data_IF_002942218902
#
_entry.id   IF_002942218902
#
_cell.length_a   1.000
_cell.length_b   1.000
_cell.length_c   1.000
_cell.angle_alpha   90.00
_cell.angle_beta   90.00
_cell.angle_gamma   90.00
#
_symmetry.space_group_name_H-M   'P 1'
#
loop_
_entity.id
_entity.type
_entity.pdbx_description
1 polymer ?
#
# COMPACT_ATOMS: atom_id res chain seq x y z
N UNK A 1 -15.04 3.47 -9.52
CA UNK A 1 -13.77 2.51 -9.46
C UNK A 1 -14.03 2.05 -10.35
N UNK A 2 -12.60 2.16 -11.51
CA UNK A 2 -12.82 1.06 -12.82
C UNK A 2 -11.19 0.54 -12.45
N UNK A 3 -10.73 -0.61 -13.55
CA UNK A 3 -9.61 -1.40 -13.73
C UNK A 3 -9.31 -1.01 -15.56
N UNK A 4 -8.17 -0.61 -16.02
CA UNK A 4 -8.01 -0.68 -17.28
C UNK A 4 -6.89 -2.08 -16.81
N UNK A 5 -7.06 -3.12 -17.85
CA UNK A 5 -6.01 -3.81 -18.19
C UNK A 5 -4.74 -3.90 -18.55
N UNK A 6 -3.96 -4.31 -18.38
CA UNK A 6 -2.29 -3.91 -19.64
C UNK A 6 -2.83 -4.25 -21.04
N UNK A 7 -3.62 -5.60 -20.97
CA UNK A 7 -4.70 -5.66 -22.33
C UNK A 7 -4.95 -4.15 -22.99
N UNK A 8 -6.03 -4.06 -22.57
CA UNK A 8 -6.73 -2.96 -23.50
C UNK A 8 -5.82 -1.39 -23.34
N UNK A 9 -4.50 -1.26 -22.45
CA UNK A 9 -3.26 -0.12 -22.34
C UNK A 9 -3.22 -0.49 -23.48
N UNK A 10 -2.83 -1.77 -24.49
CA UNK A 10 -2.37 -1.90 -25.12
C UNK A 10 -2.63 -1.71 -26.66
N UNK A 11 -3.63 -1.47 -26.32
CA UNK A 11 -4.70 -1.13 -27.95
C UNK A 11 -4.04 0.03 -28.01
N UNK A 12 -4.49 1.13 -26.67
CA UNK A 12 -4.56 2.61 -27.15
C UNK A 12 -2.89 2.90 -27.21
N UNK A 13 -1.33 2.10 -26.98
CA UNK A 13 0.10 2.52 -27.30
C UNK A 13 -0.57 2.13 -28.80
N UNK A 14 -0.71 1.65 -29.81
CA UNK A 14 -0.61 1.14 -30.58
C UNK A 14 -1.21 2.36 -31.87
N UNK A 15 -2.12 2.97 -31.34
CA UNK A 15 -2.92 4.19 -31.99
C UNK A 15 -2.33 5.36 -31.76
N UNK A 16 -1.55 5.70 -30.97
CA UNK A 16 -0.73 7.18 -30.79
C UNK A 16 0.28 7.03 -31.67
N UNK A 17 0.49 8.19 -32.36
CA UNK A 17 2.10 8.88 -32.96
C UNK A 17 2.54 9.05 -32.25
N UNK A 18 4.16 8.28 -32.35
CA UNK A 18 5.44 8.78 -31.05
C UNK A 18 5.32 7.79 -30.11
N UNK A 19 4.37 6.38 -29.98
CA UNK A 19 4.74 5.72 -29.27
C UNK A 19 5.85 5.27 -28.41
N UNK A 20 5.12 5.27 -26.78
CA UNK A 20 6.05 5.25 -25.80
C UNK A 20 7.13 4.35 -25.80
N UNK A 21 6.93 3.23 -26.66
CA UNK A 21 7.99 2.26 -27.42
C UNK A 21 7.75 1.10 -26.26
N UNK A 22 6.56 0.32 -25.93
CA UNK A 22 6.32 -0.54 -24.90
C UNK A 22 6.69 -2.08 -25.81
N UNK A 23 7.35 -1.66 -26.73
CA UNK A 23 7.93 -3.02 -27.82
C UNK A 23 8.90 -4.19 -27.19
N UNK A 24 9.37 -3.42 -25.36
CA UNK A 24 10.07 -4.55 -24.64
C UNK A 24 9.02 -4.86 -23.54
N UNK A 25 7.83 -5.12 -23.75
CA UNK A 25 6.30 -4.78 -22.91
C UNK A 25 6.72 -6.36 -21.98
N UNK A 26 7.20 -7.39 -22.79
CA UNK A 26 7.21 -8.58 -21.55
C UNK A 26 8.09 -8.47 -20.32
N UNK A 27 8.92 -7.50 -20.19
CA UNK A 27 9.53 -6.91 -19.29
C UNK A 27 8.89 -6.28 -18.39
N UNK A 28 7.96 -5.86 -18.27
CA UNK A 28 6.71 -5.06 -17.40
C UNK A 28 5.66 -6.24 -17.14
N UNK A 29 5.67 -5.41 -15.33
CA UNK A 29 4.94 -6.60 -14.58
C UNK A 29 3.61 -6.34 -14.30
N UNK A 30 3.35 -5.26 -14.50
CA UNK A 30 1.91 -4.20 -14.29
C UNK A 30 0.89 -5.38 -14.59
N UNK A 31 0.18 -5.21 -14.52
CA UNK A 31 -1.16 -6.18 -14.60
C UNK A 31 -2.60 -5.23 -15.09
N UNK A 32 -2.39 -3.79 -14.45
CA UNK A 32 -3.39 -2.67 -15.38
C UNK A 32 -3.00 -2.01 -14.24
N UNK A 33 -4.28 -0.75 -14.71
CA UNK A 33 -3.99 0.66 -13.67
C UNK A 33 -5.50 0.31 -12.89
N UNK A 34 -5.58 0.51 -11.58
CA UNK A 34 -6.71 0.19 -11.07
C UNK A 34 -7.21 2.07 -10.37
N UNK A 35 -8.13 2.26 -11.13
CA UNK A 35 -8.99 3.54 -10.18
C UNK A 35 -9.95 3.55 -9.38
N UNK A 36 -9.45 4.19 -7.75
CA UNK A 36 -9.93 3.78 -6.80
C UNK A 36 -10.17 5.19 -5.54
N UNK A 37 -11.36 5.72 -5.78
CA UNK A 37 -11.56 6.92 -5.16
C UNK A 37 -10.54 8.02 -5.72
N UNK A 38 -10.80 8.52 -6.93
CA UNK A 38 -10.36 9.46 -7.12
C UNK A 38 -8.79 9.20 -7.46
N UNK A 39 -7.99 8.05 -6.99
CA UNK A 39 -6.73 7.47 -6.90
C UNK A 39 -6.11 6.76 -7.84
N UNK A 40 -5.58 6.86 -8.47
CA UNK A 40 -4.85 5.57 -9.61
C UNK A 40 -3.36 5.00 -9.09
N UNK A 41 -3.89 3.67 -9.32
CA UNK A 41 -2.89 2.44 -8.82
C UNK A 41 -2.08 1.60 -9.99
N UNK A 42 -0.97 1.17 -9.38
CA UNK A 42 -0.14 0.19 -10.85
C UNK A 42 -0.95 -1.09 -9.84
N UNK A 43 -0.68 -1.85 -10.49
CA UNK A 43 -1.83 -3.03 -10.24
C UNK A 43 -0.13 -4.24 -10.49
N UNK A 44 0.24 -4.97 -9.35
CA UNK A 44 0.59 -6.13 -10.01
C UNK A 44 0.00 -6.87 -9.28
N UNK A 45 0.68 -8.06 -9.64
CA UNK A 45 0.06 -9.24 -9.32
C UNK A 45 1.34 -10.10 -9.14
N UNK A 46 2.02 -10.58 -7.52
CA UNK A 46 2.94 -11.02 -7.63
C UNK A 46 3.20 -12.34 -7.30
N UNK A 47 2.05 -13.43 -7.38
CA UNK A 47 1.60 -14.46 -7.54
C UNK A 47 2.27 -15.22 -6.44
N UNK A 48 2.74 -14.57 -5.25
CA UNK A 48 2.91 -15.39 -4.13
C UNK A 48 5.00 -15.37 -4.03
N UNK A 49 5.44 -14.54 -4.94
CA UNK A 49 6.93 -14.22 -5.37
C UNK A 49 7.31 -12.58 -5.36
N UNK A 50 8.40 -12.72 -4.82
CA UNK A 50 9.12 -11.33 -4.92
C UNK A 50 9.07 -11.02 -6.36
N UNK A 51 8.60 -9.76 -6.92
CA UNK A 51 8.60 -8.87 -8.18
C UNK A 51 10.08 -8.46 -8.24
N UNK A 52 10.78 -9.05 -9.40
CA UNK A 52 11.69 -8.60 -9.86
C UNK A 52 11.09 -7.63 -11.43
N UNK A 53 11.21 -6.31 -11.41
CA UNK A 53 11.26 -5.55 -12.60
C UNK A 53 12.35 -4.83 -13.05
N UNK A 54 12.57 -4.57 -14.00
CA UNK A 54 13.48 -3.63 -14.52
C UNK A 54 12.68 -1.87 -14.21
N UNK A 55 13.38 -0.98 -13.22
CA UNK A 55 13.32 0.14 -13.35
C UNK A 55 13.12 1.30 -14.32
N UNK A 56 13.73 1.11 -15.83
CA UNK A 56 13.64 2.01 -16.58
C UNK A 56 12.27 1.58 -17.47
N UNK A 57 11.53 -0.15 -17.66
CA UNK A 57 10.21 -0.11 -18.48
C UNK A 57 9.51 0.45 -17.32
N UNK A 58 9.49 -0.03 -16.20
CA UNK A 58 8.54 0.47 -15.22
C UNK A 58 8.21 1.73 -15.78
N UNK A 59 9.15 2.52 -15.15
CA UNK A 59 9.05 4.28 -15.31
C UNK A 59 8.45 4.79 -16.81
N UNK A 60 8.60 4.15 -18.49
CA UNK A 60 8.33 4.18 -19.19
C UNK A 60 6.48 3.54 -19.49
N UNK A 61 6.23 2.56 -18.69
CA UNK A 61 4.92 2.73 -17.94
C UNK A 61 4.46 3.46 -17.27
N UNK A 62 4.72 4.15 -16.44
CA UNK A 62 4.29 5.02 -15.25
C UNK A 62 4.21 6.44 -16.08
N UNK A 63 4.91 6.75 -16.98
CA UNK A 63 5.41 8.08 -17.74
C UNK A 63 3.70 7.80 -19.28
N UNK A 64 3.87 6.62 -19.72
CA UNK A 64 2.83 6.75 -20.55
C UNK A 64 1.24 6.40 -19.87
N UNK A 65 1.11 5.89 -18.76
CA UNK A 65 -0.18 6.14 -18.37
C UNK A 65 -0.61 6.92 -17.42
N UNK A 66 0.51 8.02 -16.81
CA UNK A 66 -0.07 9.04 -16.59
C UNK A 66 -0.01 10.26 -17.79
N UNK A 67 -0.03 9.88 -18.88
CA UNK A 67 -0.24 10.77 -20.29
C UNK A 67 -1.49 10.08 -20.55
N UNK A 68 -1.97 9.42 -20.63
CA UNK A 68 -3.87 8.87 -21.18
C UNK A 68 -4.51 9.03 -19.71
N UNK A 69 -4.53 9.11 -18.53
CA UNK A 69 -4.81 9.38 -17.60
C UNK A 69 -4.67 11.02 -17.66
N UNK A 70 -3.97 11.70 -17.95
CA UNK A 70 -3.73 13.24 -17.32
C UNK A 70 -3.52 13.09 -15.87
N UNK A 71 -3.47 12.56 -15.15
CA UNK A 71 -3.13 12.62 -13.80
C UNK A 71 -1.70 11.61 -13.54
N UNK A 72 -1.40 11.82 -12.63
CA UNK A 72 0.01 11.39 -11.73
C UNK A 72 -0.25 10.55 -10.95
N UNK A 73 0.37 9.34 -11.04
CA UNK A 73 0.15 8.37 -10.36
C UNK A 73 1.57 7.90 -9.38
N UNK A 74 1.41 8.19 -8.36
CA UNK A 74 2.33 7.95 -7.13
C UNK A 74 2.48 6.04 -6.31
N UNK A 75 1.50 5.79 -6.82
CA UNK A 75 0.89 4.32 -6.07
C UNK A 75 0.56 2.93 -7.00
N UNK A 76 1.05 2.34 -5.92
CA UNK A 76 1.27 0.84 -6.42
C UNK A 76 0.22 0.18 -5.68
N UNK A 77 -0.46 -0.82 -5.99
CA UNK A 77 -1.25 -2.15 -5.52
C UNK A 77 -0.56 -3.90 -5.49
N UNK A 78 0.20 -4.29 -5.15
CA UNK A 78 0.70 -5.48 -5.39
C UNK A 78 -0.26 -6.57 -4.52
N UNK A 79 -0.48 -7.32 -5.64
CA UNK A 79 -1.68 -9.01 -4.85
C UNK A 79 -1.02 -9.86 -4.82
N UNK A 80 -1.48 -10.87 -3.90
CA UNK A 80 -1.06 -11.70 -3.54
C UNK A 80 -1.42 -12.91 -2.45
N UNK A 81 -1.08 -14.53 -2.79
CA UNK A 81 -1.89 -15.57 -1.92
C UNK A 81 -1.44 -15.29 -0.55
N UNK A 82 -1.01 -14.13 0.13
CA UNK A 82 -0.05 -14.04 1.53
C UNK A 82 0.47 -12.93 1.36
N UNK A 83 0.69 -12.63 2.97
CA UNK A 83 2.07 -10.83 2.86
C UNK A 83 3.44 -12.02 3.23
N UNK A 84 3.59 -13.08 2.57
CA UNK A 84 4.81 -13.44 2.94
C UNK A 84 5.89 -13.06 1.61
N UNK A 85 5.29 -12.67 0.65
CA UNK A 85 6.58 -11.64 -0.08
C UNK A 85 6.36 -10.09 0.64
N UNK A 86 5.72 -9.87 1.23
CA UNK A 86 5.66 -8.41 1.57
C UNK A 86 6.80 -8.47 3.39
N UNK A 87 6.78 -9.89 3.53
CA UNK A 87 7.40 -10.03 4.73
C UNK A 87 8.88 -9.65 4.18
N UNK A 88 9.23 -10.67 3.13
CA UNK A 88 10.40 -10.77 2.76
C UNK A 88 11.22 -9.64 2.07
N UNK A 89 9.91 -9.39 1.40
CA UNK A 89 10.40 -7.50 1.05
C UNK A 89 10.92 -6.62 2.17
N UNK A 90 10.50 -6.24 3.08
CA UNK A 90 10.68 -5.70 4.46
C UNK A 90 12.14 -6.01 4.86
N UNK A 91 12.21 -7.23 5.14
CA UNK A 91 13.46 -8.01 5.80
C UNK A 91 14.50 -8.20 5.06
N UNK A 92 14.46 -8.63 3.74
CA UNK A 92 15.87 -8.41 3.10
C UNK A 92 16.57 -6.71 2.55
N UNK A 93 17.89 -7.15 3.13
CA UNK A 93 18.43 -5.96 2.41
C UNK A 93 18.60 -6.03 1.34
N UNK A 94 18.40 -4.71 0.58
CA UNK A 94 18.56 -4.54 -0.81
C UNK A 94 19.78 -5.01 -1.31
N UNK A 95 20.33 -5.52 -2.17
CA UNK A 95 21.34 -6.56 -2.45
C UNK A 95 22.18 -5.71 -3.81
N UNK A 96 22.68 -4.60 -3.32
CA UNK A 96 23.88 -3.93 -4.16
C UNK A 96 24.58 -4.15 -5.37
N UNK A 97 24.52 -5.21 -5.65
CA UNK A 97 24.99 -6.29 -6.93
C UNK A 97 24.04 -6.71 -7.93
N UNK A 98 22.91 -6.14 -8.15
CA UNK A 98 21.86 -6.24 -8.73
C UNK A 98 21.19 -4.36 -8.74
N UNK A 99 21.34 -4.18 -9.87
CA UNK A 99 20.39 -3.02 -10.87
C UNK A 99 18.84 -3.44 -10.92
N UNK A 100 18.98 -4.36 -10.22
CA UNK A 100 16.91 -5.51 -10.62
C UNK A 100 16.58 -4.94 -9.55
N UNK A 101 15.55 -4.24 -9.84
CA UNK A 101 14.70 -3.51 -8.49
C UNK A 101 13.52 -4.50 -8.38
N UNK A 102 14.23 -5.68 -7.34
CA UNK A 102 13.41 -6.33 -6.06
C UNK A 102 12.91 -4.87 -5.56
N UNK A 103 11.41 -4.91 -5.76
CA UNK A 103 10.44 -4.41 -5.26
C UNK A 103 10.37 -3.59 -3.86
N UNK A 104 11.29 -3.19 -3.26
CA UNK A 104 12.83 -2.96 -2.60
C UNK A 104 13.40 -1.97 -2.70
N UNK A 105 13.41 -1.42 -3.90
CA UNK A 105 14.56 -0.19 -4.08
C UNK A 105 14.13 1.12 -5.12
N UNK A 106 13.19 1.01 -5.57
CA UNK A 106 13.14 1.85 -6.74
C UNK A 106 11.71 3.23 -6.28
N UNK A 107 12.30 4.35 -6.16
CA UNK A 107 11.46 5.39 -5.54
C UNK A 107 10.36 5.87 -7.14
N UNK A 108 10.21 5.11 -7.72
CA UNK A 108 8.73 4.68 -8.54
C UNK A 108 7.31 5.60 -8.10
N UNK A 109 7.24 4.83 -6.86
CA UNK A 109 6.09 5.26 -6.06
C UNK A 109 6.15 5.39 -4.65
N UNK A 110 5.76 6.50 -4.20
CA UNK A 110 5.80 6.81 -3.01
C UNK A 110 4.94 6.83 -2.04
N UNK A 111 4.25 5.58 -2.37
CA UNK A 111 3.48 4.28 -2.05
C UNK A 111 3.19 2.93 -2.35
N UNK A 112 3.71 2.00 -1.68
CA UNK A 112 3.52 0.38 -1.98
C UNK A 112 2.25 -0.29 -1.05
N UNK A 113 0.95 -0.38 -1.63
CA UNK A 113 0.57 -0.85 -0.39
C UNK A 113 -0.10 -2.86 -0.87
N UNK A 114 -0.14 -3.21 -0.21
CA UNK A 114 -0.23 -5.00 -0.64
C UNK A 114 -1.25 -5.14 0.06
N UNK A 115 -1.65 -6.51 -0.29
CA UNK A 115 -3.44 -6.97 -0.83
C UNK A 115 -3.16 -8.20 -0.79
N UNK A 116 -3.42 -8.64 0.07
CA UNK A 116 -3.65 -10.29 0.07
C UNK A 116 -4.61 -10.86 -0.60
N UNK A 117 -4.80 -12.07 -1.35
CA UNK A 117 -5.88 -12.44 -1.96
C UNK A 117 -6.81 -13.80 -1.10
N UNK A 118 -7.43 -12.52 -0.05
CA UNK A 118 -8.28 -13.13 0.82
C UNK A 118 -9.47 -12.26 1.56
N UNK A 119 -10.14 -13.08 2.13
CA UNK A 119 -11.79 -11.78 2.32
C UNK A 119 -10.80 -10.62 3.16
N UNK A 120 -9.80 -11.08 3.61
CA UNK A 120 -9.12 -9.59 4.21
C UNK A 120 -9.02 -8.22 3.82
N UNK A 121 -8.19 -8.96 2.96
CA UNK A 121 -7.35 -8.23 1.47
C UNK A 121 -8.57 -7.38 0.55
N UNK A 122 -9.84 -8.03 0.85
CA UNK A 122 -11.02 -7.46 -0.45
C UNK A 122 -11.57 -6.51 0.50
N UNK A 123 -11.52 -6.43 1.97
CA UNK A 123 -11.78 -6.00 2.77
C UNK A 123 -11.06 -4.43 2.82
N UNK A 124 -9.71 -5.15 2.74
CA UNK A 124 -8.74 -3.39 3.05
C UNK A 124 -9.13 -2.78 1.93
N UNK A 125 -9.41 -3.60 0.33
CA UNK A 125 -9.43 -2.64 -0.86
C UNK A 125 -10.68 -1.65 -0.76
N UNK A 126 -11.75 -2.37 -0.02
CA UNK A 126 -13.10 -1.53 0.18
C UNK A 126 -12.98 -0.14 1.33
N UNK A 127 -11.81 -0.37 2.13
CA UNK A 127 -11.05 0.82 3.04
C UNK A 127 -10.09 1.46 1.69
N UNK A 128 -9.56 1.28 0.99
CA UNK A 128 -8.47 1.97 0.46
C UNK A 128 -9.65 3.16 -0.65
N UNK A 129 -10.65 2.72 -1.16
CA UNK A 129 -11.93 3.05 -1.88
C UNK A 129 -12.56 4.32 -0.99
N UNK A 130 -12.35 4.65 0.19
CA UNK A 130 -13.06 5.19 1.12
C UNK A 130 -11.89 7.26 0.61
N UNK A 131 -12.44 8.07 0.53
CA UNK A 131 -11.78 9.39 0.38
C UNK A 131 -11.60 9.54 2.34
N UNK A 132 -10.71 9.89 2.09
CA UNK A 132 -9.48 10.28 3.21
C UNK A 132 -9.29 9.19 3.98
N UNK A 133 -9.36 7.62 3.39
CA UNK A 133 -9.46 6.81 4.82
C UNK A 133 -8.27 6.60 5.60
N UNK A 134 -7.05 7.16 5.36
CA UNK A 134 -6.31 7.37 6.50
C UNK A 134 -6.70 8.36 7.88
N UNK A 135 -7.23 9.42 7.66
CA UNK A 135 -7.37 10.07 8.38
C UNK A 135 -8.69 9.75 9.38
N UNK A 136 -10.01 9.17 8.62
CA UNK A 136 -11.32 8.58 8.51
C UNK A 136 -10.97 7.33 9.71
N UNK A 137 -9.76 6.69 9.30
CA UNK A 137 -9.51 5.21 9.77
C UNK A 137 -8.83 5.86 11.07
N UNK A 138 -8.56 6.53 11.24
CA UNK A 138 -7.27 7.17 12.30
C UNK A 138 -7.89 7.52 13.48
N UNK A 139 -9.37 8.50 12.92
CA UNK A 139 -10.57 8.85 13.82
C UNK A 139 -11.18 7.79 14.39
N UNK A 140 -11.79 7.24 13.57
CA UNK A 140 -12.94 5.74 14.04
C UNK A 140 -12.27 4.66 14.64
N UNK A 141 -11.17 4.01 14.38
CA UNK A 141 -10.55 3.03 14.44
C UNK A 141 -9.64 2.80 15.73
N UNK A 142 -8.95 3.89 16.30
CA UNK A 142 -8.36 4.16 17.21
C UNK A 142 -8.86 4.78 18.00
N UNK A 143 -9.24 4.07 19.55
CA UNK A 143 -9.33 4.45 20.88
C UNK A 143 -9.08 6.34 20.93
N UNK A 144 -9.91 7.09 21.61
CA UNK A 144 -9.60 8.41 21.36
C UNK A 144 -8.70 8.93 22.57
N UNK A 145 -8.01 8.23 23.06
CA UNK A 145 -6.51 8.31 24.43
C UNK A 145 -5.52 8.12 23.13
N UNK A 146 -5.67 7.57 22.38
CA UNK A 146 -4.44 7.37 21.12
C UNK A 146 -4.48 8.49 20.20
N UNK A 147 -5.44 8.85 19.79
CA UNK A 147 -5.74 9.37 18.61
C UNK A 147 -4.86 10.76 18.39
N UNK A 148 -4.25 11.39 18.89
CA UNK A 148 -3.11 12.92 19.20
C UNK A 148 -2.50 12.14 19.01
N UNK A 149 -2.05 10.72 19.48
CA UNK A 149 -0.47 10.19 18.78
C UNK A 149 0.04 9.49 17.66
N UNK A 150 -1.14 9.49 17.20
CA UNK A 150 -2.09 8.14 15.90
C UNK A 150 -1.78 9.27 14.63
N UNK A 151 -1.76 10.55 15.37
CA UNK A 151 -2.06 11.87 13.62
C UNK A 151 -0.17 11.92 13.57
N UNK A 152 0.75 11.77 14.67
CA UNK A 152 2.63 12.07 14.12
C UNK A 152 2.73 10.73 12.96
N UNK A 153 2.00 9.68 12.89
CA UNK A 153 3.22 8.39 12.05
C UNK A 153 3.91 9.02 10.75
N UNK A 154 4.55 10.04 11.06
CA UNK A 154 6.12 10.80 10.55
C UNK A 154 7.08 10.48 11.60
N UNK A 155 7.70 9.11 11.34
CA UNK A 155 9.04 9.13 11.89
C UNK A 155 10.35 10.29 11.77
N UNK A 156 10.25 11.37 12.39
CA UNK A 156 11.08 12.25 12.37
C UNK A 156 12.30 12.12 13.04
N UNK A 157 12.12 11.11 13.96
CA UNK A 157 13.47 10.86 15.05
C UNK A 157 13.71 11.39 15.92
N UNK A 158 12.44 12.92 16.22
CA UNK A 158 12.40 13.11 17.74
C UNK A 158 11.79 13.14 18.39
N UNK A 159 10.52 12.23 17.98
CA UNK A 159 9.88 11.51 19.39
C UNK A 159 10.67 10.87 19.69
N UNK A 160 9.99 10.79 20.98
CA UNK A 160 10.67 9.57 22.09
C UNK A 160 9.55 8.08 21.89
N UNK A 161 10.38 7.22 21.57
CA UNK A 161 9.79 5.76 21.05
C UNK A 161 8.80 5.24 22.23
N UNK A 162 8.56 6.01 23.25
CA UNK A 162 7.73 4.93 24.12
C UNK A 162 6.44 5.08 24.07
N UNK A 163 6.02 6.10 23.19
CA UNK A 163 4.45 6.16 22.72
C UNK A 163 4.15 6.17 21.33
N UNK A 164 5.02 5.60 20.45
CA UNK A 164 4.77 5.06 19.44
C UNK A 164 3.41 4.51 18.51
N UNK A 165 2.55 4.72 18.19
CA UNK A 165 1.56 3.97 17.96
C UNK A 165 1.53 4.32 15.78
N UNK A 166 1.32 2.72 15.50
CA UNK A 166 1.52 2.47 13.97
C UNK A 166 0.31 2.15 13.71
N UNK A 167 -0.22 2.66 12.45
CA UNK A 167 -1.69 2.35 11.79
C UNK A 167 -1.52 1.19 10.69
N UNK A 168 -1.84 0.27 11.35
CA UNK A 168 -0.76 -1.34 10.37
C UNK A 168 -1.99 -1.60 9.37
N UNK A 169 -3.11 -1.19 9.14
CA UNK A 169 -3.97 -1.22 8.30
C UNK A 169 -3.96 -0.66 6.80
N UNK A 170 -3.24 0.33 7.00
CA UNK A 170 -2.69 1.07 5.52
C UNK A 170 -2.15 -0.26 4.69
N UNK A 171 -1.28 -0.91 5.54
CA UNK A 171 -0.02 -1.65 4.40
C UNK A 171 0.84 -1.02 3.43
N UNK A 172 0.97 0.07 3.72
CA UNK A 172 2.03 0.41 3.03
C UNK A 172 3.55 0.59 3.60
N UNK A 173 4.41 -0.39 2.29
CA UNK A 173 5.02 -1.12 2.62
C UNK A 173 6.59 -0.31 2.98
N UNK A 174 6.33 1.10 2.23
CA UNK A 174 7.28 1.90 2.47
C UNK A 174 7.46 2.83 3.97
N UNK A 175 6.40 2.76 4.45
CA UNK A 175 6.39 3.17 6.01
C UNK A 175 6.51 2.02 6.81
N UNK A 176 5.92 0.93 6.59
CA UNK A 176 6.09 -0.57 7.20
C UNK A 176 7.87 -0.54 7.64
N UNK A 177 8.29 -0.47 6.27
CA UNK A 177 10.01 -0.62 6.00
C UNK A 177 11.23 0.23 7.03
N UNK A 178 10.64 1.56 6.77
CA UNK A 178 10.73 2.49 7.98
C UNK A 178 11.03 2.33 9.13
N UNK A 179 9.49 2.29 9.67
CA UNK A 179 9.68 1.63 11.26
C UNK A 179 10.38 0.34 11.54
N UNK A 180 10.09 -1.14 10.59
CA UNK A 180 11.38 -2.27 10.39
C UNK A 180 12.37 -1.48 11.26
N UNK A 181 12.86 -0.74 10.18
CA UNK A 181 14.11 -0.26 10.14
C UNK A 181 14.90 0.48 11.62
N UNK A 182 13.78 1.39 11.73
CA UNK A 182 14.15 2.24 13.08
C UNK A 182 13.99 1.28 14.32
N UNK A 183 13.30 0.23 14.05
CA UNK A 183 13.30 -0.60 15.18
C UNK A 183 14.35 -1.47 15.65
N UNK A 184 15.31 -1.52 14.53
CA UNK A 184 16.14 -2.30 14.71
C UNK A 184 17.43 -1.74 15.57
N UNK A 185 17.31 -0.24 15.70
CA UNK A 185 18.58 0.97 16.13
C UNK A 185 18.26 1.18 17.50
N UNK A 186 16.80 0.68 18.12
CA UNK A 186 16.40 1.08 19.25
C UNK A 186 16.68 0.25 20.47
N UNK A 187 16.67 0.99 21.73
CA UNK A 187 17.27 0.47 22.86
C UNK A 187 16.15 -0.89 22.98
N UNK A 188 16.96 -1.78 23.91
CA UNK A 188 16.20 -3.27 23.92
C UNK A 188 15.15 -2.93 24.99
N UNK A 189 13.81 -2.92 24.70
CA UNK A 189 12.98 -3.16 25.57
C UNK A 189 12.08 -1.73 25.16
N UNK A 190 11.77 -1.26 24.10
CA UNK A 190 11.56 -0.12 23.44
C UNK A 190 10.07 -1.31 22.84
N UNK A 191 8.86 -0.54 23.23
CA UNK A 191 8.07 -1.15 22.05
C UNK A 191 7.09 -0.33 21.49
N UNK A 192 6.64 -0.85 20.44
CA UNK A 192 5.06 -0.13 19.53
C UNK A 192 3.91 -0.73 19.84
N UNK A 193 3.17 0.48 19.79
CA UNK A 193 2.02 -0.21 19.92
C UNK A 193 1.13 0.14 18.12
N UNK A 194 0.74 -1.16 17.63
CA UNK A 194 0.00 -1.35 16.39
C UNK A 194 -0.91 -1.68 16.10
N UNK A 195 -1.77 -0.82 15.47
CA UNK A 195 -3.11 -1.30 15.53
C UNK A 195 -3.53 -1.50 14.14
N UNK A 196 -4.05 -3.02 13.80
CA UNK A 196 -4.25 -3.81 12.30
C UNK A 196 -5.60 -4.40 12.39
N UNK A 197 -5.92 -4.65 11.05
CA UNK A 197 -7.10 -5.93 11.67
C UNK A 197 -6.40 -7.25 11.78
N UNK A 198 -7.39 -8.32 12.20
CA UNK A 198 -7.22 -9.27 12.52
C UNK A 198 -6.43 -10.05 11.82
N UNK A 199 -6.54 -10.03 10.42
CA UNK A 199 -6.26 -10.86 9.26
C UNK A 199 -4.29 -10.13 9.10
N UNK A 200 -4.41 -9.33 9.83
CA UNK A 200 -3.07 -8.46 9.62
C UNK A 200 -1.94 -9.06 10.65
N UNK A 201 -2.71 -9.13 11.99
CA UNK A 201 -1.78 -9.36 13.40
C UNK A 201 -0.79 -10.36 13.10
N UNK A 202 -0.70 -11.49 12.50
CA UNK A 202 0.21 -12.39 12.35
C UNK A 202 1.84 -11.62 12.02
N UNK A 203 0.82 -10.86 10.46
CA UNK A 203 2.15 -10.64 9.43
C UNK A 203 3.14 -9.40 10.22
N UNK A 204 2.51 -9.01 11.17
CA UNK A 204 2.70 -7.76 12.57
C UNK A 204 3.59 -8.16 13.42
N UNK A 205 3.08 -9.42 14.33
CA UNK A 205 3.88 -10.35 14.77
C UNK A 205 5.14 -10.76 14.45
N UNK A 206 4.88 -11.31 13.33
CA UNK A 206 6.14 -11.95 12.47
C UNK A 206 7.49 -11.12 12.64
N UNK A 207 7.08 -9.41 12.22
CA UNK A 207 7.94 -8.45 11.99
C UNK A 207 8.57 -7.97 13.04
N UNK A 208 7.82 -7.96 13.91
CA UNK A 208 8.47 -7.02 15.09
C UNK A 208 8.63 -7.56 16.53
N UNK A 209 8.08 -8.80 16.42
CA UNK A 209 8.21 -9.85 17.60
C UNK A 209 7.36 -9.40 18.69
N UNK A 210 8.45 -9.29 19.56
CA UNK A 210 8.05 -8.70 21.50
C UNK A 210 8.14 -7.40 21.52
N UNK A 211 8.85 -6.42 20.36
CA UNK A 211 8.78 -5.38 20.17
C UNK A 211 7.92 -4.61 19.60
N UNK A 212 6.43 -5.49 19.41
CA UNK A 212 5.34 -5.17 18.94
C UNK A 212 4.29 -5.15 19.89
N UNK A 213 3.25 -4.30 20.23
CA UNK A 213 2.06 -4.77 21.42
C UNK A 213 0.86 -4.38 20.23
N UNK A 214 0.21 -5.74 19.72
CA UNK A 214 -0.83 -5.53 18.64
C UNK A 214 -2.03 -5.45 19.68
N UNK A 215 -2.74 -4.66 18.99
CA UNK A 215 -4.39 -4.08 19.14
C UNK A 215 -5.19 -5.11 17.64
N UNK A 216 -5.72 -5.61 17.95
CA UNK A 216 -7.24 -5.99 17.00
C UNK A 216 -7.94 -4.76 16.96
N UNK A 217 -8.19 -4.21 15.86
CA UNK A 217 -9.30 -3.57 15.74
C UNK A 217 -10.50 -4.11 14.77
N UNK A 218 -11.71 -3.99 15.43
CA UNK A 218 -13.33 -4.74 15.32
C UNK A 218 -13.39 -3.80 13.90
N UNK A 219 -13.20 -5.10 12.68
CA UNK A 219 -14.13 -4.62 11.01
C UNK A 219 -15.17 -4.22 11.40
N UNK A 220 -15.75 -5.32 11.75
CA UNK A 220 -17.55 -5.04 11.75
C UNK A 220 -18.44 -3.47 11.92
N UNK A 221 -18.00 -3.21 12.82
CA UNK A 221 -18.03 -1.61 13.11
C UNK A 221 -17.75 -0.54 12.08
N UNK A 222 -16.32 -0.93 11.45
CA UNK A 222 -16.12 -0.01 10.58
C UNK A 222 -16.23 0.14 9.04
N UNK A 223 -16.40 -1.36 8.51
CA UNK A 223 -16.68 -1.35 7.06
C UNK A 223 -18.10 -0.95 6.95
N UNK A 224 -18.85 -1.25 8.10
CA UNK A 224 -20.80 -0.99 8.12
C UNK A 224 -20.77 0.44 7.49
N UNK A 225 -19.71 0.96 9.11
CA UNK A 225 -20.15 2.48 9.18
C UNK A 225 -19.51 3.01 7.64
N UNK A 226 -18.54 3.06 6.98
CA UNK A 226 -18.14 3.76 6.14
C UNK A 226 -18.54 3.12 4.96
N UNK A 227 -19.42 1.92 4.91
CA UNK A 227 -21.00 1.42 3.77
C UNK A 227 -21.81 2.97 3.99
N UNK A 228 -22.08 3.10 4.92
CA UNK A 228 -23.53 3.75 5.59
C UNK A 228 -23.04 5.65 5.24
N UNK A 229 -21.48 6.00 5.18
CA UNK A 229 -21.15 6.90 4.87
C UNK A 229 -20.64 7.15 3.43
N UNK A 230 -20.59 6.19 2.86
CA UNK A 230 -20.59 6.34 0.63
C UNK A 230 -22.14 6.04 0.28
N UNK A 231 -22.93 5.24 1.25
CA UNK A 231 -24.31 5.35 0.86
C UNK A 231 -24.89 7.14 0.91
N UNK A 232 -24.91 8.02 1.99
CA UNK A 232 -24.76 8.49 2.17
C UNK A 232 -24.61 9.97 1.46
N UNK A 233 -23.30 9.72 0.62
CA UNK A 233 -22.41 10.89 -0.17
C UNK A 233 -23.01 10.45 -1.64
N UNK A 234 -22.81 9.05 -2.02
CA UNK A 234 -24.24 8.79 -3.14
C UNK A 234 -25.31 9.53 -3.36
N UNK A 235 -26.26 9.69 -2.02
CA UNK A 235 -28.00 9.97 -1.73
C UNK A 235 -27.44 11.42 -2.04
N UNK A 236 -26.65 12.40 -1.24
CA UNK A 236 -26.23 13.67 -1.73
C UNK A 236 -26.37 14.34 -3.22
N UNK A 237 -25.01 13.57 -3.65
CA UNK A 237 -25.10 13.85 -5.08
C UNK A 237 -25.83 13.76 -5.97
N UNK A 238 -27.05 12.99 -5.79
CA UNK A 238 -28.26 12.76 -6.41
C UNK A 238 -29.09 13.72 -6.30
N UNK A 239 -29.78 14.55 -5.08
CA UNK A 239 -30.39 15.90 -5.07
C UNK A 239 -29.53 16.48 -5.53
#
# INVERSE_FOLDING_TARGET
NWFITMRELRMLDKHKPGSYGLKKMSLIRAQGILHLNMKNFIVYNSMSKRLKTSCRYENQFIQFAETILRQSIDSAIFFAKSYNPAYKTICEAPDSSLQRVLIDGSNLYEHQYYVPLTTGGAKQLDIYAIPEFREISAHYLIPEKYRDHAKNVIFDGETELHDLYYLGFYCDLIEIRKLYRSMQGVRKGTKINIFCFSWQAKFYHDLFGDAADITIVKDEDFISFIRSKIQEDITLQRS
#
